data_IF_851721321493
#
_entry.id   IF_851721321493
#
_cell.length_a   1.000
_cell.length_b   1.000
_cell.length_c   1.000
_cell.angle_alpha   90.00
_cell.angle_beta   90.00
_cell.angle_gamma   90.00
#
_symmetry.space_group_name_H-M   'P 1'
#
loop_
_entity.id
_entity.type
_entity.pdbx_description
1 polymer ?
#
# COMPACT_ATOMS: atom_id res chain seq x y z
N UNK A 1 1.17 -3.48 17.48
CA UNK A 1 0.30 -4.89 18.21
C UNK A 1 -1.07 -4.76 16.62
N UNK A 2 -1.57 -3.79 16.62
CA UNK A 2 -2.15 -3.46 15.90
C UNK A 2 -2.63 -4.21 14.46
N UNK A 3 -1.61 -4.97 13.92
CA UNK A 3 -1.64 -4.94 12.75
C UNK A 3 -1.93 -6.17 13.12
N UNK A 4 -1.61 -7.15 13.79
CA UNK A 4 -2.19 -8.61 14.23
C UNK A 4 -3.66 -8.43 14.84
N UNK A 5 -4.06 -7.66 15.38
CA UNK A 5 -5.43 -7.32 15.86
C UNK A 5 -6.22 -7.01 14.69
N UNK A 6 -5.94 -6.05 13.67
CA UNK A 6 -6.77 -6.25 12.73
C UNK A 6 -6.43 -7.57 11.49
N UNK A 7 -5.48 -8.49 11.56
CA UNK A 7 -5.57 -9.57 10.75
C UNK A 7 -6.49 -10.50 11.39
N UNK A 8 -6.21 -10.94 12.84
CA UNK A 8 -7.05 -11.68 13.59
C UNK A 8 -8.67 -11.49 13.36
N UNK A 9 -8.90 -10.46 13.52
CA UNK A 9 -10.70 -10.32 12.90
C UNK A 9 -10.33 -10.33 11.48
N UNK A 10 -9.72 -10.68 10.57
CA UNK A 10 -10.11 -11.13 8.98
C UNK A 10 -9.90 -9.88 8.49
N UNK A 11 -10.07 -8.70 9.06
CA UNK A 11 -10.18 -7.12 8.67
C UNK A 11 -9.28 -6.80 7.47
N UNK A 12 -9.29 -7.43 6.67
CA UNK A 12 -8.45 -7.77 5.37
C UNK A 12 -8.02 -6.28 4.53
N UNK A 13 -9.58 -5.76 4.40
CA UNK A 13 -9.86 -4.51 3.07
C UNK A 13 -9.14 -3.39 4.48
N UNK A 14 -9.51 -2.93 5.64
CA UNK A 14 -9.07 -2.05 6.48
C UNK A 14 -7.85 -1.79 6.80
N UNK A 15 -7.12 -3.68 7.00
CA UNK A 15 -5.25 -3.10 6.88
C UNK A 15 -4.83 -2.95 5.88
N UNK A 16 -5.18 -3.03 4.55
CA UNK A 16 -4.72 -3.10 2.95
C UNK A 16 -5.19 -1.33 3.23
N UNK A 17 -5.81 -0.76 3.28
CA UNK A 17 -6.35 0.73 3.35
C UNK A 17 -5.28 1.52 4.33
N UNK A 18 -5.15 0.88 5.42
CA UNK A 18 -4.31 2.06 6.52
C UNK A 18 -3.08 1.58 6.06
N UNK A 19 -2.08 0.11 5.45
CA UNK A 19 -0.70 0.05 4.73
C UNK A 19 -0.80 0.84 4.34
N UNK A 20 -1.44 1.13 2.67
CA UNK A 20 -1.66 1.53 1.80
C UNK A 20 -1.69 3.35 1.80
N UNK A 21 -3.12 3.09 1.23
CA UNK A 21 -3.69 4.80 0.68
C UNK A 21 -3.64 5.54 1.75
N UNK A 22 -3.72 5.10 3.18
CA UNK A 22 -3.82 6.35 3.99
C UNK A 22 -2.23 6.17 4.85
N UNK A 23 -1.23 5.90 4.30
CA UNK A 23 0.51 5.58 5.19
C UNK A 23 0.98 5.96 3.35
N UNK A 24 1.19 5.46 2.63
CA UNK A 24 2.59 5.62 1.83
C UNK A 24 2.30 5.30 0.51
N UNK A 25 1.30 5.56 -0.35
CA UNK A 25 0.93 5.14 -1.41
C UNK A 25 0.30 6.83 -1.97
N UNK A 26 1.13 7.68 -2.66
CA UNK A 26 1.31 8.68 -2.97
C UNK A 26 -0.10 9.35 -4.16
N UNK A 27 -0.05 8.76 -4.83
CA UNK A 27 -1.15 8.53 -6.09
C UNK A 27 -2.73 8.06 -5.27
N UNK A 28 -2.38 7.05 -4.67
CA UNK A 28 -3.77 6.45 -3.92
C UNK A 28 -4.72 7.52 -2.86
N UNK A 29 -3.88 8.27 -2.25
CA UNK A 29 -3.85 9.18 -1.13
C UNK A 29 -4.91 10.41 -1.77
N UNK A 30 -4.25 11.08 -3.14
CA UNK A 30 -5.06 11.99 -3.48
C UNK A 30 -6.49 11.86 -4.53
N UNK A 31 -6.22 10.40 -5.06
CA UNK A 31 -7.84 9.90 -5.65
C UNK A 31 -8.84 10.04 -4.26
N UNK A 32 -8.43 8.83 -3.15
CA UNK A 32 -8.76 8.78 -2.48
C UNK A 32 -9.67 10.58 -1.82
N UNK A 33 -8.65 11.18 -1.55
CA UNK A 33 -9.62 12.77 -0.84
C UNK A 33 -10.02 12.97 -1.68
N UNK A 34 -9.90 13.07 -2.88
CA UNK A 34 -10.55 13.49 -4.29
C UNK A 34 -12.21 12.48 -4.39
N UNK A 35 -12.04 11.53 -4.15
CA UNK A 35 -13.22 10.40 -4.23
C UNK A 35 -14.20 11.10 -3.27
N UNK A 36 -13.52 11.35 -1.81
CA UNK A 36 -14.25 11.77 -0.92
C UNK A 36 -15.25 13.12 -0.79
N UNK A 37 -14.24 13.90 -1.75
CA UNK A 37 -15.07 15.23 -1.93
C UNK A 37 -16.03 15.20 -3.08
N UNK A 38 -16.11 13.87 -4.23
CA UNK A 38 -17.41 14.20 -4.86
C UNK A 38 -18.05 13.06 -4.62
N UNK A 39 -17.94 12.44 -3.18
CA UNK A 39 -19.15 11.36 -3.28
C UNK A 39 -18.53 10.17 -3.81
N UNK A 40 -17.58 9.85 -4.07
CA UNK A 40 -17.41 8.65 -4.98
C UNK A 40 -17.05 7.66 -4.12
N UNK A 41 -17.18 6.06 -4.57
CA UNK A 41 -16.38 5.33 -2.94
C UNK A 41 -15.57 4.16 -3.30
N UNK A 42 -14.51 4.83 -4.87
CA UNK A 42 -13.46 4.02 -5.31
C UNK A 42 -12.55 4.37 -4.30
N UNK A 43 -12.14 2.77 -3.73
CA UNK A 43 -10.49 2.74 -3.35
C UNK A 43 -10.20 1.60 -4.04
N UNK A 44 -8.88 2.36 -4.82
CA UNK A 44 -7.63 1.61 -5.31
C UNK A 44 -6.42 1.46 -4.74
N UNK A 45 -5.70 0.31 -4.22
CA UNK A 45 -4.71 0.44 -3.14
C UNK A 45 -3.48 -0.02 -4.37
N UNK A 46 -2.58 0.90 -4.43
CA UNK A 46 -1.50 0.75 -5.17
C UNK A 46 -0.10 -0.09 -4.42
N UNK A 47 0.66 -0.19 -5.28
CA UNK A 47 1.87 -0.60 -4.32
C UNK A 47 2.58 0.58 -3.57
N UNK A 48 3.06 0.17 -2.28
CA UNK A 48 3.27 1.34 -1.03
C UNK A 48 4.86 1.42 -1.49
N UNK A 49 4.73 3.09 -1.90
CA UNK A 49 6.36 3.35 -2.12
C UNK A 49 7.72 3.08 -1.23
N UNK A 50 7.14 2.38 0.51
CA UNK A 50 8.40 1.88 1.27
C UNK A 50 9.01 0.22 0.75
N UNK A 51 8.01 -0.20 -0.16
CA UNK A 51 8.37 -1.55 -0.66
C UNK A 51 9.45 -1.38 -1.99
N UNK A 52 9.21 -0.02 -2.37
CA UNK A 52 10.35 0.47 -4.13
C UNK A 52 11.60 0.81 -3.14
N UNK A 53 11.74 1.66 -2.01
CA UNK A 53 12.80 1.73 -1.39
C UNK A 53 13.52 0.59 -1.22
N UNK A 54 12.50 -0.59 -0.79
CA UNK A 54 13.62 -2.02 -0.04
C UNK A 54 13.85 -2.78 -1.31
N UNK A 55 13.35 -2.50 -2.29
CA UNK A 55 13.56 -2.88 -3.64
C UNK A 55 15.09 -2.73 -4.20
N UNK A 56 15.58 -1.35 -3.76
CA UNK A 56 16.16 -0.34 -4.17
C UNK A 56 17.39 -0.34 -3.19
N UNK A 57 16.96 -0.38 -2.15
CA UNK A 57 18.01 -1.22 -0.99
C UNK A 57 18.74 -2.49 -1.36
N UNK A 58 17.99 -3.39 -1.79
CA UNK A 58 18.91 -5.18 -1.62
C UNK A 58 19.21 -4.81 -2.92
N UNK A 59 18.73 -4.07 -4.38
CA UNK A 59 19.86 -4.27 -5.12
C UNK A 59 20.86 -3.06 -5.05
N UNK A 60 21.37 -1.97 -4.12
CA UNK A 60 22.39 -1.89 -3.50
C UNK A 60 23.34 -2.72 -3.13
N UNK A 61 22.68 -3.85 -2.75
CA UNK A 61 24.13 -4.38 -1.88
C UNK A 61 24.36 -5.86 -3.10
N UNK A 62 24.00 -5.18 -4.16
CA UNK A 62 24.64 -6.38 -5.77
C UNK A 62 23.91 -7.32 -5.95
N UNK A 63 22.69 -7.73 -4.86
CA UNK A 63 21.46 -8.82 -5.13
C UNK A 63 20.60 -8.26 -6.37
N UNK A 64 20.32 -9.26 -7.51
CA UNK A 64 19.11 -8.39 -8.15
C UNK A 64 17.96 -9.01 -7.74
N UNK A 65 16.75 -8.53 -7.96
CA UNK A 65 15.35 -8.90 -7.60
C UNK A 65 14.89 -8.28 -8.89
N UNK A 66 13.34 -8.54 -9.41
CA UNK A 66 12.83 -7.84 -9.62
C UNK A 66 11.24 -9.08 -9.54
N UNK A 67 10.23 -8.18 -9.91
CA UNK A 67 8.84 -8.74 -9.94
C UNK A 67 8.37 -9.85 -11.40
N UNK A 68 8.06 -10.90 -10.64
CA UNK A 68 7.73 -11.66 -12.22
C UNK A 68 6.30 -11.47 -11.52
N UNK A 69 5.25 -11.08 -13.15
CA UNK A 69 4.04 -11.18 -12.86
C UNK A 69 3.79 -12.85 -13.67
N UNK A 70 3.23 -13.74 -12.75
CA UNK A 70 2.45 -15.07 -13.53
C UNK A 70 1.50 -14.80 -14.09
#
# INVERSE_FOLDING_TARGET
>A
MEVWALEAYGAAYTLQEMLTVKSDDVQGRTKVYESIVKGEHSIDAGMPESFNVLVKEIRSLGLDIELERS
#
